data_IF_200761749707
#
_entry.id   IF_200761749707
#
_cell.length_a   1.000
_cell.length_b   1.000
_cell.length_c   1.000
_cell.angle_alpha   90.00
_cell.angle_beta   90.00
_cell.angle_gamma   90.00
#
_symmetry.space_group_name_H-M   'P 1'
#
loop_
_entity.id
_entity.type
_entity.pdbx_description
1 polymer ?
#
# COMPACT_ATOMS: atom_id res chain seq x y z
N UNK A 1 5.94 -17.98 -29.60
CA UNK A 1 5.13 -17.15 -28.28
C UNK A 1 6.01 -17.29 -27.27
N UNK A 2 6.82 -15.92 -26.76
CA UNK A 2 7.52 -16.25 -26.12
C UNK A 2 7.01 -15.93 -24.74
N UNK A 3 7.13 -16.68 -23.55
CA UNK A 3 7.08 -17.00 -22.54
C UNK A 3 8.09 -16.13 -21.65
N UNK A 4 7.27 -14.91 -21.01
CA UNK A 4 7.86 -13.87 -20.29
C UNK A 4 6.96 -13.37 -19.55
N UNK A 5 6.24 -13.39 -18.45
CA UNK A 5 5.34 -12.96 -17.33
C UNK A 5 5.05 -13.39 -16.25
N UNK A 6 6.00 -14.13 -15.99
CA UNK A 6 5.89 -14.45 -14.41
C UNK A 6 7.18 -13.73 -13.86
N UNK A 7 7.62 -12.46 -13.71
CA UNK A 7 8.58 -12.02 -12.48
C UNK A 7 7.82 -11.94 -11.58
N UNK A 8 8.14 -12.53 -10.21
CA UNK A 8 7.34 -12.51 -9.41
C UNK A 8 6.87 -10.93 -9.29
N UNK A 9 5.90 -10.51 -8.85
CA UNK A 9 5.57 -8.62 -9.23
C UNK A 9 6.53 -8.29 -7.91
N UNK A 10 7.35 -7.50 -7.95
CA UNK A 10 8.09 -6.92 -6.79
C UNK A 10 6.78 -5.92 -6.15
N UNK A 11 7.18 -6.17 -4.80
CA UNK A 11 6.18 -5.01 -3.64
C UNK A 11 6.39 -3.41 -4.38
N UNK A 12 5.39 -3.21 -4.23
CA UNK A 12 4.72 -1.85 -4.78
C UNK A 12 5.34 -0.70 -3.85
N UNK A 13 5.26 -1.21 -2.85
CA UNK A 13 6.25 -0.23 -1.80
C UNK A 13 7.30 -0.64 -0.46
N UNK A 14 8.24 0.17 -0.19
CA UNK A 14 9.16 0.19 0.87
C UNK A 14 9.43 0.22 2.17
N UNK A 15 9.25 0.32 3.43
CA UNK A 15 8.89 0.53 4.68
C UNK A 15 9.65 2.23 4.62
N UNK A 16 9.16 2.71 5.25
CA UNK A 16 9.58 4.87 5.33
C UNK A 16 8.96 5.20 3.71
N UNK A 17 8.44 4.77 3.39
CA UNK A 17 7.39 5.39 2.07
C UNK A 17 6.37 5.83 2.26
N UNK A 18 5.64 7.30 1.99
CA UNK A 18 5.44 8.29 2.28
C UNK A 18 3.91 7.49 1.32
N UNK A 19 2.68 7.37 2.18
CA UNK A 19 1.75 6.77 1.06
C UNK A 19 0.57 7.48 1.48
N UNK A 20 -0.61 7.47 0.71
CA UNK A 20 -2.32 7.86 0.96
C UNK A 20 -2.94 6.55 1.06
N UNK A 21 -3.39 6.53 2.15
CA UNK A 21 -4.32 4.98 2.72
C UNK A 21 -5.69 5.60 2.01
N UNK A 22 -6.29 4.82 1.07
CA UNK A 22 -7.96 5.21 0.89
C UNK A 22 -8.13 6.79 0.13
N UNK A 23 -6.70 7.02 -0.20
CA UNK A 23 -6.25 7.94 -0.98
C UNK A 23 -6.65 9.66 0.05
N UNK A 24 -7.18 9.54 1.30
CA UNK A 24 -7.25 10.47 2.25
C UNK A 24 -6.56 10.53 3.55
N UNK A 25 -5.94 9.51 3.78
CA UNK A 25 -5.35 9.37 4.97
C UNK A 25 -3.90 9.44 5.00
N UNK A 26 -3.08 10.09 5.48
CA UNK A 26 -1.32 10.40 5.07
C UNK A 26 -1.13 9.66 6.03
N UNK A 27 0.22 8.36 5.26
CA UNK A 27 0.70 7.74 6.56
C UNK A 27 2.05 7.05 6.12
N UNK A 28 2.74 6.39 6.74
CA UNK A 28 4.16 5.94 6.34
C UNK A 28 3.93 3.87 6.25
N UNK A 29 5.11 3.55 5.22
CA UNK A 29 4.69 2.08 5.27
C UNK A 29 5.91 1.78 6.35
N UNK A 30 5.79 0.80 6.82
CA UNK A 30 6.79 0.31 7.68
C UNK A 30 6.99 -1.45 7.72
N UNK A 31 6.39 -1.79 6.87
CA UNK A 31 6.58 -3.28 6.60
C UNK A 31 6.99 -3.66 5.06
N UNK A 32 8.01 -4.82 5.13
CA UNK A 32 8.11 -5.41 3.19
C UNK A 32 6.44 -5.66 2.94
N UNK A 33 6.10 -5.70 2.10
CA UNK A 33 5.14 -5.90 0.99
C UNK A 33 4.73 -8.11 1.45
N UNK A 34 4.14 -7.96 2.00
CA UNK A 34 3.67 -9.62 1.76
C UNK A 34 2.49 -10.16 0.72
N UNK A 35 3.12 -10.91 0.34
CA UNK A 35 1.92 -11.72 -0.46
C UNK A 35 0.37 -12.09 -0.34
N UNK A 36 -0.19 -12.07 -0.39
CA UNK A 36 -1.77 -11.62 -0.44
C UNK A 36 -1.81 -13.01 -1.61
N UNK A 37 -3.46 -13.52 -1.90
CA UNK A 37 -3.68 -14.31 -2.44
C UNK A 37 -5.57 -14.37 -2.20
N UNK A 38 -5.51 -13.00 -1.75
CA UNK A 38 -7.01 -12.08 -1.45
C UNK A 38 -7.58 -11.16 -2.97
N UNK A 39 -8.63 -11.32 -2.91
CA UNK A 39 -9.65 -10.67 -3.37
C UNK A 39 -10.02 -9.45 -2.72
N UNK A 40 -10.53 -8.46 -3.15
CA UNK A 40 -11.28 -7.65 -2.49
C UNK A 40 -12.55 -6.93 -3.43
N UNK A 41 -13.96 -6.77 -3.44
CA UNK A 41 -14.93 -6.27 -4.61
C UNK A 41 -15.05 -4.59 -4.04
N UNK A 42 -14.96 -3.93 -5.25
CA UNK A 42 -14.91 -2.58 -4.79
C UNK A 42 -15.80 -2.20 -5.98
N UNK A 43 -16.70 -2.01 -5.58
CA UNK A 43 -18.21 -1.94 -6.36
C UNK A 43 -18.72 -3.04 -6.82
N UNK A 44 -18.70 -2.37 -8.22
CA UNK A 44 -19.05 -4.32 -9.21
C UNK A 44 -17.88 -4.79 -9.91
N UNK A 45 -16.81 -4.06 -9.31
CA UNK A 45 -15.91 -4.92 -9.88
C UNK A 45 -14.65 -5.68 -9.12
N UNK A 46 -13.90 -6.67 -9.03
CA UNK A 46 -13.45 -7.26 -8.36
C UNK A 46 -11.72 -7.14 -8.24
N UNK A 47 -11.04 -6.99 -7.47
CA UNK A 47 -9.62 -6.75 -7.50
C UNK A 47 -8.75 -7.35 -6.73
N UNK A 48 -8.02 -8.30 -7.30
CA UNK A 48 -6.93 -8.80 -6.52
C UNK A 48 -6.14 -8.21 -5.38
N UNK A 49 -5.70 -8.61 -4.59
CA UNK A 49 -4.57 -8.11 -3.50
C UNK A 49 -3.75 -8.56 -3.76
N UNK A 50 -2.55 -7.98 -4.45
CA UNK A 50 -1.34 -8.45 -4.72
C UNK A 50 -0.39 -8.52 -3.36
N UNK A 51 -0.48 -7.47 -2.61
CA UNK A 51 0.09 -7.32 -1.29
C UNK A 51 -0.51 -6.80 -0.22
N UNK A 52 -0.19 -6.90 0.96
CA UNK A 52 -0.52 -6.42 1.87
C UNK A 52 0.98 -5.82 2.76
N UNK A 53 0.50 -4.92 3.51
CA UNK A 53 1.32 -3.82 4.60
C UNK A 53 1.02 -3.28 5.34
N UNK A 54 1.64 -3.27 6.96
CA UNK A 54 1.56 -2.16 7.75
C UNK A 54 2.07 -1.26 7.83
N UNK A 55 0.84 0.07 7.88
CA UNK A 55 1.11 1.19 7.55
C UNK A 55 1.14 2.14 9.13
N UNK A 56 1.51 2.94 9.40
CA UNK A 56 1.56 3.90 10.16
C UNK A 56 0.86 5.19 10.10
N UNK A 57 -0.13 5.51 10.84
CA UNK A 57 -0.77 6.42 10.93
C UNK A 57 -0.47 7.81 11.44
N UNK A 58 -0.71 8.81 11.72
CA UNK A 58 -0.50 10.07 12.30
C UNK A 58 -0.54 9.78 13.69
N UNK A 59 -1.48 9.48 14.30
CA UNK A 59 -1.76 9.03 15.59
C UNK A 59 -0.74 8.13 16.37
N UNK A 60 0.39 7.50 15.38
CA UNK A 60 1.16 6.67 15.76
C UNK A 60 0.34 5.31 15.64
N UNK A 61 -0.75 4.98 15.43
CA UNK A 61 -1.16 3.45 15.01
C UNK A 61 -0.67 2.69 14.01
N UNK A 62 -0.73 1.39 13.94
CA UNK A 62 -0.37 0.72 12.80
C UNK A 62 -1.42 -0.35 12.29
N UNK A 63 -1.86 -0.13 11.06
CA UNK A 63 -2.90 -1.33 10.89
C UNK A 63 -2.25 -1.69 9.48
N UNK A 64 -3.48 -2.63 8.99
CA UNK A 64 -3.02 -3.31 7.70
C UNK A 64 -3.30 -3.01 6.55
N UNK A 65 -3.07 -2.67 5.50
CA UNK A 65 -3.29 -1.82 4.52
C UNK A 65 -3.28 -2.84 3.34
N UNK A 66 -4.31 -2.85 2.30
CA UNK A 66 -4.04 -3.95 1.07
C UNK A 66 -3.53 -2.46 -0.02
N UNK A 67 -2.78 -3.12 -0.75
CA UNK A 67 -2.18 -2.48 -2.05
C UNK A 67 -2.82 -1.84 -2.63
N UNK A 68 -4.16 -2.06 -3.04
CA UNK A 68 -5.19 -1.32 -4.03
C UNK A 68 -5.80 0.21 -3.68
N UNK A 69 -5.88 0.01 -1.52
CA UNK A 69 -6.21 1.54 -0.82
C UNK A 69 -4.77 2.05 -0.23
N UNK A 70 -3.62 1.60 -1.05
CA UNK A 70 -2.75 2.85 -1.32
C UNK A 70 -2.15 3.43 -2.73
N UNK A 71 -1.65 4.49 -2.19
CA UNK A 71 -1.00 5.36 -3.41
C UNK A 71 0.20 5.83 -2.70
N UNK A 72 1.14 5.92 -3.63
CA UNK A 72 2.07 6.98 -3.03
C UNK A 72 2.14 8.20 -3.08
N UNK A 73 2.20 8.81 -2.16
CA UNK A 73 2.05 10.31 -1.90
C UNK A 73 2.94 11.22 -2.63
N UNK A 74 2.23 12.42 -2.91
CA UNK A 74 2.98 13.31 -3.83
C UNK A 74 2.87 14.91 -3.21
N UNK A 75 3.24 15.42 -3.98
CA UNK A 75 3.46 16.96 -3.36
C UNK A 75 2.60 17.75 -3.16
N UNK A 76 1.62 17.39 -3.86
CA UNK A 76 -0.39 18.14 -3.44
C UNK A 76 -1.15 17.15 -2.29
N UNK A 77 -0.04 16.13 -1.49
CA UNK A 77 -0.93 15.54 -0.42
C UNK A 77 -0.73 16.21 0.44
N UNK A 78 -1.94 17.13 1.48
CA UNK A 78 -1.48 17.79 2.64
C UNK A 78 -1.94 16.97 3.51
N UNK A 79 -0.76 16.94 4.27
CA UNK A 79 -1.26 16.25 6.04
C UNK A 79 0.29 16.07 6.83
N UNK A 80 0.16 15.95 8.04
CA UNK A 80 1.43 15.62 8.18
C UNK A 80 1.66 14.42 8.61
N UNK A 81 3.11 13.61 7.73
CA UNK A 81 3.00 12.39 7.23
C UNK A 81 3.72 11.81 9.11
N UNK A 82 3.62 10.86 9.34
CA UNK A 82 4.14 10.24 10.50
C UNK A 82 5.27 10.16 10.70
N UNK A 83 6.34 10.28 11.61
CA UNK A 83 7.64 9.83 11.41
C UNK A 83 8.09 8.20 11.46
N UNK A 84 9.22 8.25 10.60
CA UNK A 84 9.76 6.72 11.08
C UNK A 84 10.43 6.84 12.08
N UNK A 85 10.45 5.87 13.39
CA UNK A 85 11.49 5.85 14.16
C UNK A 85 12.44 5.30 13.77
#
# INVERSE_FOLDING_TARGET
MTDDFSRPAAPSYRPGDRVMFREEIPCRVVSNGVKSSEEIVNGSSKVDIRFTYRVRLVDGTEQRAHEPHLRMANDNDVGPFPDMP
#
